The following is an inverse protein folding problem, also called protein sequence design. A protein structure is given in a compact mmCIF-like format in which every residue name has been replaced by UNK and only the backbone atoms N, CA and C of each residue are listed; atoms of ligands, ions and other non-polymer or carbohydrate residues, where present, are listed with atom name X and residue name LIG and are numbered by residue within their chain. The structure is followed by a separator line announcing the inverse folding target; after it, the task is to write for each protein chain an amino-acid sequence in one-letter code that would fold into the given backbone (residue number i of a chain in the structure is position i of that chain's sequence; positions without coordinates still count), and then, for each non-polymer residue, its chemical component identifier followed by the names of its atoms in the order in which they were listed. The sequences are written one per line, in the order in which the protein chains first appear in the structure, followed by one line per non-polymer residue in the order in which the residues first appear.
data_IF_688790178769
#
_entry.id   IF_688790178769
#
_cell.length_a   1.000
_cell.length_b   1.000
_cell.length_c   1.000
_cell.angle_alpha   90.00
_cell.angle_beta   90.00
_cell.angle_gamma   90.00
#
_symmetry.space_group_name_H-M   'P 1'
#
loop_
_entity.id
_entity.type
_entity.pdbx_description
1 polymer ?
#
# COMPACT_ATOMS: atom_id res chain seq x y z
N UNK A 1 -9.96 -17.63 -5.86
CA UNK A 1 -9.48 -16.56 -5.24
C UNK A 1 -9.39 -15.80 -6.08
N UNK A 2 -8.06 -15.74 -7.08
CA UNK A 2 -8.10 -14.93 -7.97
C UNK A 2 -9.06 -14.41 -9.06
N UNK A 3 -9.83 -15.43 -9.34
CA UNK A 3 -11.16 -15.13 -9.84
C UNK A 3 -11.64 -14.27 -9.61
N UNK A 4 -11.24 -14.07 -8.45
CA UNK A 4 -12.96 -13.06 -7.41
C UNK A 4 -12.41 -11.65 -8.36
N UNK A 5 -11.10 -11.42 -8.71
CA UNK A 5 -10.73 -9.96 -9.43
C UNK A 5 -11.42 -9.53 -10.58
N UNK A 6 -11.65 -10.33 -11.01
CA UNK A 6 -11.77 -10.55 -12.86
C UNK A 6 -13.22 -9.80 -12.67
N UNK A 7 -13.89 -8.65 -11.56
CA UNK A 7 -15.01 -8.45 -11.53
C UNK A 7 -15.62 -8.10 -12.99
N UNK A 8 -16.17 -6.97 -13.11
CA UNK A 8 -16.83 -6.26 -14.86
C UNK A 8 -15.37 -5.65 -15.38
N UNK A 9 -15.55 -5.56 -16.95
CA UNK A 9 -14.32 -4.66 -17.29
C UNK A 9 -15.03 -3.25 -16.91
N UNK A 10 -16.16 -3.00 -16.71
CA UNK A 10 -16.43 -1.59 -16.34
C UNK A 10 -15.27 -1.06 -14.98
N UNK A 11 -15.07 -1.97 -13.93
CA UNK A 11 -13.66 -1.98 -12.78
C UNK A 11 -12.68 -2.39 -13.23
N UNK A 12 -12.26 -2.39 -14.63
CA UNK A 12 -10.78 -3.41 -14.99
C UNK A 12 -10.04 -2.33 -14.97
N UNK A 13 -10.14 -1.41 -16.05
CA UNK A 13 -9.20 -0.16 -16.64
C UNK A 13 -9.15 0.80 -15.23
N UNK A 14 -9.85 1.22 -14.69
CA UNK A 14 -9.40 2.09 -13.93
C UNK A 14 -9.67 1.61 -12.33
N UNK A 15 -8.42 2.88 -11.66
CA UNK A 15 -8.67 2.84 -10.17
C UNK A 15 -9.79 3.27 -9.57
N UNK A 16 -9.86 2.37 -8.35
CA UNK A 16 -11.03 2.85 -7.70
C UNK A 16 -10.66 4.21 -7.09
N UNK A 17 -9.39 4.11 -6.25
CA UNK A 17 -8.61 5.11 -5.46
C UNK A 17 -7.81 6.13 -6.11
N UNK A 18 -8.28 7.34 -5.35
CA UNK A 18 -7.65 8.53 -6.01
C UNK A 18 -6.00 8.82 -5.75
N UNK A 19 -5.47 9.33 -7.00
CA UNK A 19 -4.29 9.34 -7.23
C UNK A 19 -3.39 9.83 -5.82
N UNK A 20 -4.25 10.67 -5.28
CA UNK A 20 -3.59 11.17 -3.66
C UNK A 20 -3.10 9.81 -2.79
N UNK A 21 -4.15 8.87 -2.65
CA UNK A 21 -4.30 7.72 -1.89
C UNK A 21 -3.14 6.77 -2.58
N UNK A 22 -2.85 6.42 -3.54
CA UNK A 22 -2.09 5.60 -4.20
C UNK A 22 -0.74 6.05 -3.99
N UNK A 23 -0.44 7.69 -4.20
CA UNK A 23 0.85 8.27 -4.05
C UNK A 23 1.18 7.86 -2.59
N UNK A 24 0.49 8.29 -1.95
CA UNK A 24 0.70 7.92 -0.96
C UNK A 24 0.90 6.21 -0.29
N UNK A 25 0.23 5.21 -0.77
CA UNK A 25 0.40 3.96 -0.58
C UNK A 25 2.08 3.86 -0.94
N UNK A 26 2.54 4.43 -1.97
CA UNK A 26 4.11 4.05 -2.61
C UNK A 26 4.94 4.87 -1.48
N UNK A 27 4.65 6.07 -1.33
CA UNK A 27 5.78 6.56 -0.25
C UNK A 27 5.55 6.16 0.29
N UNK A 28 4.52 5.17 1.50
CA UNK A 28 5.01 4.46 2.84
C UNK A 28 5.62 3.35 2.17
N UNK A 29 5.77 3.11 1.23
CA UNK A 29 6.34 1.99 0.92
C UNK A 29 8.02 2.05 0.66
N UNK A 30 8.25 3.60 0.50
CA UNK A 30 9.52 3.98 -0.14
C UNK A 30 10.22 4.01 1.20
N UNK A 31 10.53 3.49 2.43
CA UNK A 31 11.58 3.49 3.56
C UNK A 31 11.55 2.30 3.74
N UNK A 32 13.02 1.57 4.21
CA UNK A 32 13.52 -0.15 4.72
C UNK A 32 12.44 -0.27 5.63
N UNK A 33 12.68 0.58 6.85
CA UNK A 33 11.94 0.59 8.15
C UNK A 33 10.72 -0.08 7.79
N UNK A 34 9.89 0.52 6.94
CA UNK A 34 8.06 0.21 6.69
C UNK A 34 8.16 -1.06 6.49
N UNK A 35 9.11 -1.29 5.54
CA UNK A 35 9.30 -2.49 4.55
C UNK A 35 9.38 -3.25 5.37
N UNK A 36 10.20 -3.44 6.63
CA UNK A 36 10.75 -4.48 7.59
C UNK A 36 9.07 -4.92 8.39
N UNK A 37 8.28 -3.47 9.03
CA UNK A 37 7.38 -3.61 9.52
C UNK A 37 6.32 -4.34 8.79
N UNK A 38 5.80 -4.05 7.38
CA UNK A 38 5.35 -4.54 6.88
C UNK A 38 5.35 -6.03 6.27
N UNK A 39 6.36 -6.45 6.54
CA UNK A 39 6.57 -7.86 6.46
C UNK A 39 6.66 -8.84 7.65
N UNK A 40 6.60 -8.27 8.65
CA UNK A 40 5.93 -8.86 9.68
C UNK A 40 4.51 -9.37 9.72
N UNK A 41 4.48 -8.39 9.82
CA UNK A 41 2.90 -8.05 9.89
C UNK A 41 2.06 -8.98 8.68
N UNK A 42 3.08 -9.40 7.73
CA UNK A 42 2.55 -10.41 6.87
C UNK A 42 2.11 -11.55 7.55
N UNK A 43 2.82 -11.76 8.55
CA UNK A 43 2.47 -13.55 9.16
C UNK A 43 1.63 -12.94 10.39
N UNK A 44 1.45 -12.03 10.75
CA UNK A 44 0.38 -12.04 12.07
C UNK A 44 0.34 -10.85 12.58
N UNK A 45 -0.90 -10.50 13.33
CA UNK A 45 -1.00 -8.64 13.78
C UNK A 45 -0.01 -9.39 14.98
N UNK A 46 0.52 -7.90 15.09
CA UNK A 46 1.27 -7.71 16.35
C UNK A 46 1.15 -6.26 17.29
N UNK A 47 1.70 -6.38 18.01
CA UNK A 47 1.59 -5.05 18.64
C UNK A 47 2.56 -4.22 18.95
N UNK A 48 2.19 -3.09 19.21
CA UNK A 48 3.66 -2.58 19.45
C UNK A 48 4.84 -2.59 19.97
N UNK A 49 4.89 -3.16 20.66
CA UNK A 49 6.34 -3.47 21.77
C UNK A 49 6.99 -4.52 20.95
N UNK A 50 5.66 -5.72 20.07
CA UNK A 50 6.69 -6.81 20.09
C UNK A 50 7.16 -6.35 18.60
N UNK A 51 6.81 -5.45 17.84
CA UNK A 51 7.30 -4.58 16.88
C UNK A 51 8.44 -3.96 17.15
N UNK A 52 8.60 -3.24 17.91
CA UNK A 52 9.56 -2.36 18.71
C UNK A 52 10.75 -3.79 19.31
N UNK A 53 10.51 -4.79 19.46
CA UNK A 53 11.54 -5.50 19.98
C UNK A 53 12.13 -6.22 19.04
N UNK A 54 11.36 -6.86 18.09
CA UNK A 54 11.86 -7.26 16.77
C UNK A 54 12.72 -6.46 15.88
N UNK A 55 12.19 -5.44 15.83
CA UNK A 55 12.82 -4.59 14.82
C UNK A 55 13.88 -3.62 15.17
N UNK A 56 14.26 -3.93 16.60
CA UNK A 56 14.96 -2.95 18.03
C UNK A 56 15.17 -1.59 17.38
N UNK A 57 13.91 -0.87 17.43
CA UNK A 57 13.71 0.43 17.46
C UNK A 57 12.86 0.99 18.13
N UNK A 58 13.28 2.49 18.63
CA UNK A 58 12.57 2.58 19.90
C UNK A 58 11.21 2.84 19.11
N UNK A 59 10.13 3.15 20.36
CA UNK A 59 8.66 2.89 20.19
C UNK A 59 8.37 4.73 19.33
N UNK A 60 9.27 5.73 19.70
CA UNK A 60 9.08 6.70 19.16
C UNK A 60 9.34 6.95 17.47
N UNK A 61 10.22 6.25 17.11
CA UNK A 61 10.54 6.06 15.89
C UNK A 61 9.82 5.24 15.23
N UNK A 62 9.06 4.21 15.82
CA UNK A 62 8.16 3.05 14.99
C UNK A 62 6.87 3.93 14.90
N UNK A 63 6.57 4.63 16.17
CA UNK A 63 5.39 5.46 15.65
C UNK A 63 4.76 6.10 15.17
N UNK A 64 6.01 7.20 14.54
CA UNK A 64 6.16 7.51 13.34
C UNK A 64 5.86 6.62 11.76
N UNK A 65 6.20 5.91 11.69
CA UNK A 65 6.67 4.77 10.15
C UNK A 65 5.46 4.42 10.35
N UNK A 66 4.64 3.82 11.77
CA UNK A 66 2.82 3.60 11.90
C UNK A 66 2.34 4.46 11.67
N UNK A 67 2.37 5.52 11.78
CA UNK A 67 1.10 6.68 11.26
C UNK A 67 1.17 6.65 9.94
N UNK A 68 2.85 6.84 9.48
CA UNK A 68 2.85 7.43 8.30
C UNK A 68 2.06 5.66 7.52
N UNK A 69 2.22 4.42 7.66
CA UNK A 69 1.49 3.52 7.30
C UNK A 69 0.19 3.51 7.67
N UNK A 70 -0.08 4.25 8.63
CA UNK A 70 -2.00 4.25 8.98
C UNK A 70 -2.39 5.27 8.17
N UNK A 71 -1.82 6.35 7.31
CA UNK A 71 -2.27 6.88 6.68
C UNK A 71 -2.40 6.82 5.51
N UNK A 72 -1.28 5.87 4.75
CA UNK A 72 -1.68 5.22 3.75
C UNK A 72 -2.30 4.52 3.60
N UNK A 73 -3.07 3.77 4.37
CA UNK A 73 -4.31 3.21 4.97
C UNK A 73 -3.06 0.94 4.30
N UNK A 74 -2.47 1.34 4.38
CA UNK A 74 -1.30 -0.04 4.80
C UNK A 74 -1.81 -1.12 5.62
N UNK A 75 -1.97 -0.47 6.34
CA UNK A 75 -2.14 -0.82 8.39
C UNK A 75 -3.61 -0.31 8.81
N UNK A 76 -4.21 -1.32 9.33
CA UNK A 76 -5.28 -0.78 10.29
C UNK A 76 -4.61 -1.35 12.09
N UNK A 77 -5.02 -0.90 12.79
CA UNK A 77 -4.94 -0.71 14.07
C UNK A 77 -5.96 -1.09 15.10
N UNK A 78 -5.90 -1.60 15.86
CA UNK A 78 -6.90 -2.11 17.09
C UNK A 78 -6.13 -1.67 18.30
N UNK A 79 -7.44 -1.35 19.50
CA UNK A 79 -6.56 -1.21 20.92
C UNK A 79 -7.18 -2.33 21.70
N UNK A 80 -6.75 -2.59 22.50
CA UNK A 80 -7.34 -3.84 23.55
C UNK A 80 -6.53 -3.24 24.91
N UNK A 81 -7.76 -3.18 25.55
CA UNK A 81 -6.81 -2.09 26.64
C UNK A 81 -6.14 -1.21 26.69
N UNK A 82 -4.35 -1.31 26.69
CA UNK A 82 -3.41 -0.12 26.83
C UNK A 82 -2.74 -0.73 25.76
N UNK A 83 -2.83 -1.82 24.89
CA UNK A 83 -1.80 -2.63 23.74
C UNK A 83 -2.89 -2.27 22.41
N UNK A 84 -1.95 -1.95 21.58
CA UNK A 84 -2.40 -1.68 20.50
C UNK A 84 -1.58 -2.48 19.75
N UNK A 85 -2.61 -3.16 18.42
CA UNK A 85 -2.35 -4.34 17.72
C UNK A 85 -1.96 -3.66 16.38
N UNK A 86 -1.08 -4.07 15.12
CA UNK A 86 -1.51 -3.53 13.66
C UNK A 86 -1.51 -4.95 12.96
N UNK A 87 -2.35 -4.71 12.19
CA UNK A 87 -2.07 -5.70 10.63
C UNK A 87 -2.76 -4.97 9.40
N UNK A 88 -2.27 -5.96 8.38
CA UNK A 88 -2.50 -5.45 7.03
C UNK A 88 -3.62 -4.91 6.93
N UNK A 89 -3.94 -4.05 5.72
CA UNK A 89 -5.03 -3.81 5.28
C UNK A 89 -5.04 -4.62 3.83
N UNK A 90 -5.49 -5.12 3.50
CA UNK A 90 -5.20 -6.07 2.32
C UNK A 90 -5.93 -5.78 1.07
N UNK A 91 -7.08 -5.05 1.59
CA UNK A 91 -7.81 -4.27 0.30
C UNK A 91 -6.75 -3.18 -0.37
N UNK A 92 -6.15 -2.54 0.90
CA UNK A 92 -4.79 -1.45 0.39
C UNK A 92 -4.39 -1.86 -0.76
N UNK A 93 -3.60 -2.59 -0.38
CA UNK A 93 -2.55 -3.91 -1.10
C UNK A 93 -2.94 -3.76 -2.55
N UNK A 94 -4.56 -4.53 -2.15
CA UNK A 94 -5.04 -4.83 -3.86
C UNK A 94 -4.98 -4.19 -4.69
N UNK A 95 -5.53 -3.07 -3.63
CA UNK A 95 -5.75 -1.54 -5.10
C UNK A 95 -4.49 -1.09 -5.35
N UNK A 96 -3.31 -1.04 -4.36
CA UNK A 96 -2.34 -0.53 -5.40
C UNK A 96 -1.70 -1.51 -6.19
N UNK A 97 -1.75 -3.25 -6.16
CA UNK A 97 -1.33 -3.66 -7.06
C UNK A 97 -2.77 -4.03 -7.99
N UNK A 98 -3.76 -3.71 -8.63
CA UNK A 98 -4.48 -3.12 -9.70
C UNK A 98 -3.95 -2.29 -10.07
N UNK A 99 -3.44 -1.20 -9.82
CA UNK A 99 -2.97 -0.38 -10.01
C UNK A 99 -2.16 -0.25 -11.01
N UNK A 100 -1.02 -1.18 -10.58
CA UNK A 100 0.28 -1.06 -11.25
C UNK A 100 0.07 -2.08 -12.51
N UNK A 101 -1.20 -2.83 -12.23
CA UNK A 101 -1.68 -4.29 -13.29
C UNK A 101 -1.67 -3.56 -14.50
N UNK A 102 -2.36 -2.61 -14.23
CA UNK A 102 -3.00 -1.43 -15.38
C UNK A 102 -2.40 -1.43 -16.72
N UNK A 103 -0.96 -0.92 -15.63
CA UNK A 103 0.38 -0.23 -16.63
C UNK A 103 0.75 -1.07 -17.61
N UNK A 104 0.67 -2.65 -16.73
CA UNK A 104 1.39 -3.75 -17.62
C UNK A 104 0.22 -4.57 -18.70
N UNK A 105 -1.21 -4.11 -18.37
CA UNK A 105 -2.17 -4.41 -19.24
C UNK A 105 -2.31 -3.60 -20.61
N UNK A 106 -1.59 -2.48 -20.53
CA UNK A 106 -1.84 -1.77 -21.74
C UNK A 106 -1.76 -2.09 -22.98
N UNK A 107 -0.83 -2.88 -23.20
CA UNK A 107 -0.50 -4.02 -24.05
C UNK A 107 0.34 -2.93 -25.22
N UNK A 108 0.23 -1.96 -26.02
CA UNK A 108 0.39 -1.38 -27.01
C UNK A 108 1.06 0.20 -26.81
N UNK A 109 1.77 0.47 -26.43
CA UNK A 109 2.23 2.02 -26.21
C UNK A 109 2.17 2.22 -27.58
N UNK A 110 1.12 3.73 -28.02
CA UNK A 110 1.59 4.16 -29.11
C UNK A 110 2.83 5.04 -29.24
N UNK A 111 3.24 5.19 -30.28
CA UNK A 111 4.88 6.61 -30.48
C UNK A 111 3.93 7.84 -30.72
N UNK A 112 5.01 8.66 -29.88
CA UNK A 112 4.71 10.02 -30.02
C UNK A 112 4.15 10.61 -31.32
N UNK A 113 3.08 11.53 -31.25
CA UNK A 113 2.82 12.55 -32.20
C UNK A 113 3.88 13.64 -32.83
N UNK A 114 3.94 14.49 -33.55
CA UNK A 114 5.00 14.85 -34.22
C UNK A 114 4.93 16.33 -33.49
N UNK A 115 5.46 16.96 -32.73
CA UNK A 115 5.21 17.94 -31.81
C UNK A 115 5.03 19.58 -33.12
N UNK A 116 5.78 19.02 -33.76
CA UNK A 116 5.30 20.54 -35.13
C UNK A 116 3.65 20.28 -35.59
N UNK A 117 3.13 19.40 -35.80
CA UNK A 117 1.93 19.41 -35.68
C UNK A 117 1.01 19.78 -34.98
N UNK A 118 1.51 20.69 -33.74
CA UNK A 118 0.51 21.00 -32.97
C UNK A 118 0.73 22.47 -33.20
N UNK A 119 1.54 23.34 -33.66
CA UNK A 119 0.88 24.73 -34.01
C UNK A 119 0.19 24.88 -34.99
#
# INVERSE_FOLDING_TARGET
MLKNYTITPDLVGKSQISPKLIAAGFHALSDPLRIQILELLQEQELCVCELCDRLGVPQSKLSFHLKTLKEAALVRSRQEGRWIYYSLNLVQFLALEQYLSDYRRCGQILPARSCSDAD
#
